data_IF_445038594407
#
_entry.id   IF_445038594407
#
_cell.length_a   1.000
_cell.length_b   1.000
_cell.length_c   1.000
_cell.angle_alpha   90.00
_cell.angle_beta   90.00
_cell.angle_gamma   90.00
#
_symmetry.space_group_name_H-M   'P 1'
#
loop_
_entity.id
_entity.type
_entity.pdbx_description
1 polymer ?
#
# COMPACT_ATOMS: atom_id res chain seq x y z
N UNK A 1 -17.27 23.68 7.87
CA UNK A 1 -18.81 24.20 6.95
C UNK A 1 -20.02 22.78 7.01
N UNK A 2 -20.46 22.28 7.91
CA UNK A 2 -21.50 22.15 8.16
C UNK A 2 -22.44 21.68 7.92
N UNK A 3 -22.81 20.44 7.68
CA UNK A 3 -24.05 19.45 6.85
C UNK A 3 -24.08 17.77 7.80
N UNK A 4 -24.14 18.16 8.70
CA UNK A 4 -24.27 17.47 9.60
C UNK A 4 -26.01 17.48 10.83
N UNK A 5 -26.45 18.50 10.45
CA UNK A 5 -27.41 19.04 11.84
C UNK A 5 -29.11 18.36 11.33
N UNK A 6 -29.01 17.69 9.99
CA UNK A 6 -30.96 17.34 9.99
C UNK A 6 -30.95 15.95 10.37
N UNK A 7 -30.13 15.21 10.24
CA UNK A 7 -30.13 13.90 10.58
C UNK A 7 -30.53 13.59 11.92
N UNK A 8 -30.19 14.32 12.92
CA UNK A 8 -30.43 14.43 14.49
C UNK A 8 -31.92 15.22 15.16
N UNK A 9 -32.21 15.47 14.32
CA UNK A 9 -33.51 16.15 14.70
C UNK A 9 -34.79 15.00 14.00
N UNK A 10 -34.62 14.09 12.91
CA UNK A 10 -35.64 13.67 12.47
C UNK A 10 -35.89 12.25 13.67
N UNK A 11 -34.70 11.56 13.97
CA UNK A 11 -34.86 10.42 15.08
C UNK A 11 -36.01 11.09 16.42
N UNK A 12 -35.73 12.05 17.31
CA UNK A 12 -36.28 12.50 18.53
C UNK A 12 -37.75 12.46 17.82
N UNK A 13 -38.11 13.41 16.31
CA UNK A 13 -39.25 13.92 15.92
C UNK A 13 -39.84 12.61 15.68
N UNK A 14 -39.62 11.67 15.27
CA UNK A 14 -40.17 10.46 15.07
C UNK A 14 -40.65 9.61 16.23
N UNK A 15 -39.70 8.82 17.38
CA UNK A 15 -39.76 8.71 18.72
C UNK A 15 -40.59 9.48 19.49
N UNK A 16 -40.95 11.27 19.47
CA UNK A 16 -41.91 11.72 20.04
C UNK A 16 -42.87 11.82 19.77
N UNK A 17 -43.28 11.14 18.55
CA UNK A 17 -44.79 10.88 17.23
C UNK A 17 -45.19 9.63 18.06
N UNK A 18 -44.13 8.90 18.21
CA UNK A 18 -44.09 7.35 18.86
C UNK A 18 -44.92 7.18 20.50
N UNK A 19 -44.27 8.28 21.22
CA UNK A 19 -44.88 8.48 22.55
C UNK A 19 -46.08 8.70 23.11
N UNK A 20 -46.70 9.47 21.95
CA UNK A 20 -48.16 10.88 22.44
C UNK A 20 -49.11 9.59 21.65
N UNK A 21 -48.89 8.27 20.94
CA UNK A 21 -49.74 7.63 20.45
C UNK A 21 -49.83 6.42 21.55
N UNK A 22 -49.22 6.32 22.89
CA UNK A 22 -49.11 5.63 24.00
C UNK A 22 -49.76 6.01 25.41
N UNK A 23 -50.62 7.07 25.62
CA UNK A 23 -50.78 7.57 26.75
C UNK A 23 -51.83 6.59 27.29
N UNK A 24 -52.28 5.88 28.13
CA UNK A 24 -53.62 5.15 28.70
C UNK A 24 -54.18 5.73 28.99
N UNK A 25 -55.55 6.30 28.83
CA UNK A 25 -56.55 6.95 29.41
C UNK A 25 -57.78 6.17 28.70
N UNK A 26 -57.84 5.56 30.18
CA UNK A 26 -59.22 4.53 31.10
C UNK A 26 -60.39 4.04 29.46
N UNK A 27 -60.64 2.97 29.91
CA UNK A 27 -61.92 2.78 29.83
C UNK A 27 -62.01 1.72 28.55
N UNK A 28 -61.86 0.01 28.65
CA UNK A 28 -63.02 -0.97 27.80
C UNK A 28 -64.26 -0.58 27.85
N UNK A 29 -65.28 -1.23 26.21
CA UNK A 29 -64.94 -2.61 26.07
C UNK A 29 -64.92 -3.11 24.90
N UNK A 30 -64.34 -4.29 24.46
CA UNK A 30 -65.14 -5.44 24.16
C UNK A 30 -65.12 -5.40 22.36
N UNK A 31 -63.70 -6.02 21.58
CA UNK A 31 -64.49 -7.21 20.58
C UNK A 31 -64.93 -6.79 19.27
N UNK A 32 -63.71 -6.10 18.78
CA UNK A 32 -63.37 -5.91 16.99
C UNK A 32 -62.20 -5.53 16.48
N UNK A 33 -61.00 -5.87 16.71
CA UNK A 33 -59.83 -5.04 16.66
C UNK A 33 -58.27 -5.98 16.64
N UNK A 34 -59.26 -7.35 16.32
CA UNK A 34 -57.57 -8.65 16.36
C UNK A 34 -56.61 -8.55 15.11
N UNK A 35 -57.85 -7.72 13.66
CA UNK A 35 -56.94 -7.72 12.38
C UNK A 35 -56.25 -6.42 11.43
N UNK A 36 -56.51 -5.30 12.74
CA UNK A 36 -55.87 -4.08 12.20
C UNK A 36 -54.97 -3.56 12.42
N UNK A 37 -54.09 -4.45 13.80
CA UNK A 37 -52.69 -4.09 14.31
C UNK A 37 -51.90 -4.12 13.49
N UNK A 38 -51.98 -6.02 13.00
CA UNK A 38 -51.06 -6.13 11.90
C UNK A 38 -50.25 -5.71 10.32
N UNK A 39 -50.70 -4.20 10.41
CA UNK A 39 -50.84 -3.83 8.88
C UNK A 39 -50.04 -2.35 9.21
N UNK A 40 -50.30 -1.89 10.49
CA UNK A 40 -49.65 -0.74 10.96
C UNK A 40 -48.15 -0.53 11.37
N UNK A 41 -47.44 -1.47 11.63
CA UNK A 41 -46.51 -1.93 12.20
C UNK A 41 -45.47 -2.24 11.25
N UNK A 42 -46.13 -3.14 10.15
CA UNK A 42 -44.75 -4.07 9.04
C UNK A 42 -44.61 -2.20 8.04
N UNK A 43 -45.15 -1.30 7.72
CA UNK A 43 -45.06 -0.58 6.45
C UNK A 43 -43.57 0.73 7.36
N UNK A 44 -43.74 1.03 8.21
CA UNK A 44 -42.35 1.68 8.23
C UNK A 44 -41.04 0.72 9.35
N UNK A 45 -41.28 -0.22 9.57
CA UNK A 45 -39.55 -1.49 9.30
C UNK A 45 -39.55 -1.87 7.80
N UNK A 46 -40.25 -1.89 7.20
CA UNK A 46 -40.05 -2.15 5.94
C UNK A 46 -39.22 -1.10 4.86
N UNK A 47 -39.44 0.51 5.40
CA UNK A 47 -39.28 1.56 4.61
C UNK A 47 -37.78 1.74 5.24
N UNK A 48 -37.57 1.26 6.74
CA UNK A 48 -36.54 1.74 6.86
C UNK A 48 -35.56 0.69 6.67
N UNK A 49 -35.90 -1.17 6.48
CA UNK A 49 -34.90 -1.70 5.97
C UNK A 49 -34.77 -1.49 4.90
N UNK A 50 -35.51 -1.44 3.88
CA UNK A 50 -35.12 -0.91 2.03
C UNK A 50 -34.06 0.30 2.01
N UNK A 51 -34.08 1.52 3.22
CA UNK A 51 -33.34 2.64 3.05
C UNK A 51 -31.92 1.67 3.85
N UNK A 52 -32.07 1.21 4.68
CA UNK A 52 -31.03 0.83 5.50
C UNK A 52 -30.23 0.22 4.17
N UNK A 53 -31.11 -1.02 3.11
CA UNK A 53 -30.53 -1.63 2.21
C UNK A 53 -29.48 -0.88 1.19
N UNK A 54 -30.35 0.11 1.00
CA UNK A 54 -29.67 1.33 -0.36
C UNK A 54 -28.83 1.99 0.44
N UNK A 55 -28.66 1.79 1.78
CA UNK A 55 -27.08 2.94 1.82
C UNK A 55 -25.88 1.86 1.58
N UNK A 56 -26.23 0.51 1.76
CA UNK A 56 -25.17 -0.21 1.57
C UNK A 56 -24.49 -0.13 0.20
N UNK A 57 -23.27 0.62 0.20
CA UNK A 57 -22.29 0.69 -0.72
C UNK A 57 -21.65 -0.37 -1.22
N UNK A 58 -22.07 -0.72 -2.56
CA UNK A 58 -22.15 -2.12 -3.51
C UNK A 58 -20.14 -1.88 -3.85
N UNK A 59 -19.94 -3.31 -3.24
CA UNK A 59 -18.91 -3.18 -3.95
C UNK A 59 -18.67 -3.68 -5.70
N UNK A 60 -17.19 -2.83 -5.94
CA UNK A 60 -17.57 -3.14 -7.23
C UNK A 60 -17.46 -4.26 -7.61
N UNK A 61 -18.18 -5.40 -9.16
CA UNK A 61 -17.99 -6.43 -9.39
C UNK A 61 -16.90 -6.76 -9.94
N UNK A 62 -16.01 -7.54 -10.04
CA UNK A 62 -14.50 -8.14 -10.62
C UNK A 62 -15.25 -7.90 -12.03
N UNK A 63 -15.67 -8.52 -12.75
CA UNK A 63 -16.14 -8.21 -13.98
C UNK A 63 -16.06 -6.90 -14.69
N UNK A 64 -16.36 -6.17 -13.77
CA UNK A 64 -15.94 -4.45 -13.79
C UNK A 64 -14.54 -4.24 -13.58
N UNK A 65 -14.22 -4.48 -12.81
CA UNK A 65 -12.49 -4.43 -12.50
C UNK A 65 -11.87 -4.88 -13.82
N UNK A 66 -12.06 -5.79 -14.04
CA UNK A 66 -10.98 -6.24 -15.12
C UNK A 66 -11.11 -5.39 -16.45
N UNK A 67 -12.95 -4.84 -16.74
CA UNK A 67 -12.80 -4.27 -17.67
C UNK A 67 -12.35 -2.98 -17.75
N UNK A 68 -12.06 -2.37 -16.83
CA UNK A 68 -11.89 -0.82 -16.34
C UNK A 68 -10.13 -1.46 -16.55
N UNK A 69 -9.55 -2.17 -15.70
CA UNK A 69 -7.92 -2.58 -15.45
C UNK A 69 -7.42 -2.71 -16.73
N UNK A 70 -8.27 -3.04 -18.04
CA UNK A 70 -8.05 -3.29 -19.53
C UNK A 70 -8.22 -2.38 -20.26
N UNK A 71 -9.06 -1.21 -19.97
CA UNK A 71 -9.22 -0.13 -20.93
C UNK A 71 -7.77 0.67 -21.38
N UNK A 72 -7.83 1.63 -22.14
CA UNK A 72 -6.37 1.69 -23.09
C UNK A 72 -5.69 2.77 -22.29
N UNK A 73 -6.62 3.25 -20.92
CA UNK A 73 -5.79 4.70 -20.35
C UNK A 73 -5.30 3.77 -19.33
N UNK A 74 -5.93 2.98 -18.20
CA UNK A 74 -4.75 2.41 -17.49
C UNK A 74 -4.49 1.22 -18.05
N UNK A 75 -4.06 1.07 -19.11
CA UNK A 75 -2.77 0.30 -19.86
C UNK A 75 -1.54 0.77 -19.88
N UNK A 76 -1.89 2.34 -20.37
CA UNK A 76 -1.16 3.41 -20.63
C UNK A 76 -0.36 4.31 -19.87
N UNK A 77 -1.57 4.18 -18.72
CA UNK A 77 -0.89 4.59 -17.20
C UNK A 77 0.19 3.53 -16.36
N UNK A 78 -0.36 2.26 -16.57
CA UNK A 78 0.68 0.96 -16.44
C UNK A 78 1.91 1.16 -17.11
N UNK A 79 1.80 1.20 -18.20
CA UNK A 79 3.40 1.50 -19.14
C UNK A 79 4.46 2.04 -18.46
N UNK A 80 3.69 3.60 -18.03
CA UNK A 80 4.14 5.13 -17.90
C UNK A 80 4.83 4.76 -16.48
N UNK A 81 3.99 4.31 -15.60
CA UNK A 81 4.31 3.61 -14.44
C UNK A 81 5.59 2.82 -14.25
N UNK A 82 5.23 1.38 -15.18
CA UNK A 82 6.52 0.88 -15.07
C UNK A 82 7.50 1.37 -15.84
N UNK A 83 7.68 1.81 -17.16
CA UNK A 83 8.64 2.80 -17.73
C UNK A 83 9.17 4.23 -16.79
N UNK A 84 8.68 4.27 -15.91
CA UNK A 84 9.35 5.78 -14.88
C UNK A 84 9.94 5.13 -13.87
N UNK A 85 10.07 3.79 -13.61
CA UNK A 85 10.32 2.93 -12.21
C UNK A 85 11.40 2.12 -13.04
N UNK A 86 11.61 1.57 -14.35
CA UNK A 86 12.62 1.31 -14.82
C UNK A 86 13.88 2.57 -15.34
N UNK A 87 13.29 3.27 -15.61
CA UNK A 87 13.96 4.23 -15.82
C UNK A 87 15.13 5.02 -15.03
N UNK A 88 14.24 4.87 -13.18
CA UNK A 88 14.69 5.15 -12.09
C UNK A 88 15.79 4.22 -11.68
N UNK A 89 15.71 2.87 -11.93
CA UNK A 89 16.52 1.69 -12.28
C UNK A 89 17.62 1.49 -13.28
N UNK A 90 17.65 2.16 -13.84
CA UNK A 90 18.87 2.22 -14.75
C UNK A 90 19.62 3.30 -14.34
N UNK A 91 19.14 4.31 -14.06
CA UNK A 91 20.21 5.45 -13.17
C UNK A 91 20.85 4.88 -12.11
N UNK A 92 20.37 4.17 -11.32
CA UNK A 92 21.10 3.50 -10.71
C UNK A 92 22.06 2.68 -10.71
N UNK A 93 21.87 1.55 -11.85
CA UNK A 93 22.58 0.39 -12.07
C UNK A 93 24.08 1.39 -13.12
N UNK A 94 23.44 2.55 -13.78
CA UNK A 94 24.62 3.01 -14.46
C UNK A 94 25.52 4.29 -13.91
N UNK A 95 24.68 4.60 -12.81
CA UNK A 95 25.42 6.06 -11.98
C UNK A 95 26.23 5.81 -10.70
N UNK A 96 25.83 4.42 -10.22
CA UNK A 96 26.62 3.96 -8.91
C UNK A 96 27.53 2.72 -9.40
N UNK A 97 28.22 2.65 -7.96
CA UNK A 97 28.95 1.17 -7.76
C UNK A 97 28.27 -0.75 -7.90
N UNK A 98 26.76 -0.37 -7.87
CA UNK A 98 25.94 -1.08 -7.88
C UNK A 98 26.33 -1.59 -9.05
N UNK A 99 25.23 -3.37 -8.99
CA UNK A 99 25.00 -3.81 -10.21
C UNK A 99 23.57 -4.50 -10.24
N UNK A 100 22.56 -4.69 -11.24
CA UNK A 100 21.89 -4.34 -11.12
C UNK A 100 21.39 -6.09 -11.32
N UNK A 101 21.24 -6.74 -10.94
CA UNK A 101 20.65 -8.60 -11.00
C UNK A 101 19.68 -9.02 -11.05
N UNK A 102 18.16 -8.29 -10.35
CA UNK A 102 17.34 -8.41 -10.47
C UNK A 102 16.20 -7.65 -10.44
N UNK A 103 14.86 -8.16 -10.94
CA UNK A 103 14.07 -6.68 -10.88
C UNK A 103 12.64 -7.49 -10.42
N UNK A 104 11.77 -7.17 -9.26
CA UNK A 104 10.44 -7.55 -9.17
C UNK A 104 9.48 -6.25 -9.42
N UNK A 105 8.86 -6.87 -10.10
CA UNK A 105 7.44 -5.85 -10.87
C UNK A 105 6.04 -6.85 -10.11
N UNK A 106 5.59 -5.72 -9.11
CA UNK A 106 3.98 -6.42 -8.73
C UNK A 106 2.73 -5.27 -9.00
N UNK A 107 1.99 -5.74 -9.81
CA UNK A 107 1.01 -4.82 -10.35
C UNK A 107 -0.36 -5.35 -9.68
N UNK A 108 -1.26 -4.88 -9.27
CA UNK A 108 -2.70 -5.40 -9.11
C UNK A 108 -3.87 -4.11 -9.01
N UNK A 109 -5.09 -5.05 -9.57
CA UNK A 109 -5.84 -3.90 -9.57
C UNK A 109 -7.01 -4.40 -8.39
N UNK A 110 -7.48 -3.26 -7.84
CA UNK A 110 -8.77 -4.12 -6.76
C UNK A 110 -9.81 -3.06 -7.28
N UNK A 111 -11.21 -3.41 -7.06
CA UNK A 111 -12.68 -3.11 -6.85
C UNK A 111 -12.46 -2.05 -5.36
N UNK A 112 -13.07 -1.10 -5.25
CA UNK A 112 -13.58 -1.04 -3.76
C UNK A 112 -14.65 -1.81 -3.20
N UNK A 113 -14.37 -2.66 -1.41
CA UNK A 113 -14.63 -3.48 -0.65
C UNK A 113 -15.91 -2.67 0.03
N UNK A 114 -17.32 -3.47 0.12
CA UNK A 114 -18.14 -2.88 1.07
C UNK A 114 -17.81 -2.50 2.15
N UNK A 115 -18.34 -1.70 3.25
CA UNK A 115 -18.03 -1.66 4.14
C UNK A 115 -18.80 -2.59 4.78
N UNK A 116 -18.34 -3.75 6.04
CA UNK A 116 -18.71 -4.63 6.23
C UNK A 116 -19.88 -4.09 7.63
N UNK A 117 -20.39 -4.50 8.20
CA UNK A 117 -21.59 -4.35 8.76
C UNK A 117 -20.81 -4.22 9.84
N UNK A 118 -19.68 -4.93 10.42
CA UNK A 118 -19.30 -5.01 11.61
C UNK A 118 -18.16 -4.53 11.90
N UNK A 119 -17.01 -4.25 10.75
CA UNK A 119 -15.77 -3.75 10.43
C UNK A 119 -16.10 -2.43 8.93
N UNK A 120 -16.20 -1.72 9.55
CA UNK A 120 -16.40 -0.18 8.98
C UNK A 120 -14.83 -0.02 7.66
N UNK A 121 -14.33 -1.32 7.63
CA UNK A 121 -12.84 -1.22 7.05
C UNK A 121 -12.89 -1.16 5.82
N UNK A 122 -13.99 -1.70 5.34
CA UNK A 122 -14.58 -1.48 3.59
C UNK A 122 -14.17 0.35 2.90
N UNK A 123 -13.24 0.24 1.82
CA UNK A 123 -12.76 1.50 1.07
C UNK A 123 -13.97 1.08 -0.14
N UNK A 124 -14.83 1.73 0.35
CA UNK A 124 -16.10 1.92 -1.17
C UNK A 124 -15.88 3.25 -2.03
N UNK A 125 -14.61 3.86 -1.90
CA UNK A 125 -15.00 5.38 -2.82
C UNK A 125 -14.17 4.99 -3.96
N UNK A 126 -13.90 4.12 -3.99
CA UNK A 126 -13.02 3.76 -5.23
C UNK A 126 -13.86 2.20 -6.22
N UNK A 127 -14.15 2.72 -7.69
CA UNK A 127 -14.84 1.65 -8.47
C UNK A 127 -13.67 1.12 -8.63
N UNK A 128 -12.23 1.51 -9.17
CA UNK A 128 -11.01 0.63 -8.67
C UNK A 128 -9.93 1.46 -8.52
N UNK A 129 -8.63 0.43 -7.76
CA UNK A 129 -7.49 1.31 -7.84
C UNK A 129 -6.29 0.60 -8.18
N UNK A 130 -5.49 0.62 -9.26
CA UNK A 130 -4.59 -0.43 -9.17
C UNK A 130 -3.33 0.21 -8.62
N UNK A 131 -2.62 -0.51 -8.36
CA UNK A 131 -1.25 -0.28 -7.62
C UNK A 131 -0.22 -1.01 -8.36
N UNK A 132 1.31 -0.64 -8.32
CA UNK A 132 2.66 -1.08 -8.65
C UNK A 132 3.22 -1.00 -7.47
N UNK A 133 4.39 -2.05 -7.73
CA UNK A 133 5.13 -2.59 -6.15
C UNK A 133 6.40 -2.99 -7.31
N UNK A 134 7.71 -1.83 -7.00
CA UNK A 134 8.63 -2.48 -8.04
C UNK A 134 10.26 -2.42 -6.70
N UNK A 135 10.99 -3.28 -7.00
CA UNK A 135 12.00 -3.90 -6.18
C UNK A 135 12.93 -4.33 -7.46
N UNK A 136 13.77 -3.66 -7.01
CA UNK A 136 15.15 -4.01 -7.62
C UNK A 136 16.14 -4.38 -6.54
N UNK A 137 17.22 -5.66 -7.35
CA UNK A 137 18.34 -6.31 -6.49
C UNK A 137 19.37 -5.93 -7.40
N UNK A 138 20.46 -5.62 -6.58
CA UNK A 138 21.88 -5.49 -7.07
C UNK A 138 23.17 -5.96 -6.61
N UNK A 139 23.93 -6.54 -7.10
CA UNK A 139 25.30 -6.90 -6.51
C UNK A 139 26.05 -5.86 -5.60
N UNK A 140 27.01 -6.20 -4.86
CA UNK A 140 28.34 -5.57 -4.76
C UNK A 140 29.01 -6.23 -4.10
N UNK A 141 30.48 -5.40 -3.52
CA UNK A 141 31.61 -6.02 -2.82
C UNK A 141 31.11 -6.07 -1.32
N UNK A 142 31.43 -6.86 -1.32
CA UNK A 142 31.56 -6.83 1.08
C UNK A 142 32.63 -5.89 1.52
N UNK A 143 33.69 -5.90 0.79
CA UNK A 143 34.76 -5.42 1.27
C UNK A 143 35.02 -4.07 0.46
N UNK A 144 33.74 -3.34 0.32
CA UNK A 144 34.14 -2.17 -0.38
C UNK A 144 32.47 -1.42 -0.29
N UNK A 145 31.83 -1.80 0.63
CA UNK A 145 29.98 -1.06 1.15
C UNK A 145 30.76 0.18 1.83
N UNK A 146 31.59 1.01 2.55
CA UNK A 146 31.82 2.19 2.37
C UNK A 146 31.92 3.08 0.95
N UNK A 147 32.20 2.40 0.24
CA UNK A 147 32.80 3.04 -1.17
C UNK A 147 31.25 2.73 -1.81
N UNK A 148 30.83 1.75 -2.08
CA UNK A 148 29.13 1.81 -2.54
C UNK A 148 28.93 2.61 -2.10
N UNK A 149 28.20 2.85 -0.83
CA UNK A 149 27.83 3.90 -0.13
C UNK A 149 27.94 5.14 -0.58
N UNK A 150 28.97 5.54 -0.48
CA UNK A 150 29.46 6.36 -0.61
C UNK A 150 29.31 7.12 -2.46
N UNK A 151 29.25 6.17 -3.39
CA UNK A 151 28.98 6.23 -4.84
C UNK A 151 27.97 6.20 -5.02
N UNK A 152 26.95 5.91 -4.17
CA UNK A 152 25.35 5.76 -4.15
C UNK A 152 25.12 7.74 -3.83
N UNK A 153 25.76 8.36 -2.45
CA UNK A 153 25.41 9.10 -2.13
C UNK A 153 26.10 10.48 -3.46
N UNK A 154 27.21 10.27 -4.03
CA UNK A 154 27.88 11.13 -4.98
C UNK A 154 26.74 10.73 -6.40
N UNK A 155 25.84 10.02 -6.46
CA UNK A 155 25.74 10.12 -7.88
C UNK A 155 24.21 11.18 -7.37
N UNK A 156 23.50 10.99 -6.13
CA UNK A 156 22.39 11.62 -5.70
C UNK A 156 22.87 13.40 -5.33
N UNK A 157 24.06 13.32 -5.01
CA UNK A 157 24.22 14.59 -4.77
C UNK A 157 24.30 15.46 -6.45
N UNK A 158 24.15 15.10 -7.70
CA UNK A 158 24.38 15.35 -9.35
C UNK A 158 22.64 15.96 -8.70
N UNK A 159 22.60 17.34 -9.64
CA UNK A 159 21.51 18.04 -9.72
C UNK A 159 20.71 17.60 -11.04
N UNK A 160 19.51 17.36 -9.96
CA UNK A 160 18.18 16.62 -10.82
C UNK A 160 17.87 14.93 -10.88
N UNK A 161 18.72 14.29 -10.02
CA UNK A 161 19.21 12.82 -9.96
C UNK A 161 17.95 12.46 -9.86
N UNK A 162 17.75 10.92 -9.49
CA UNK A 162 16.49 10.21 -9.48
C UNK A 162 16.93 9.34 -7.53
N UNK A 163 17.87 9.65 -7.43
CA UNK A 163 18.45 9.20 -6.25
C UNK A 163 18.52 9.99 -5.25
N UNK A 164 17.79 9.91 -4.35
CA UNK A 164 17.22 10.33 -3.24
C UNK A 164 17.72 10.59 -1.70
N UNK A 165 19.49 9.96 -2.20
CA UNK A 165 20.32 9.92 -1.16
C UNK A 165 21.51 11.15 -1.82
N UNK A 166 21.83 11.79 -0.84
CA UNK A 166 22.92 12.97 -1.32
C UNK A 166 23.74 13.15 0.59
N UNK A 167 25.04 13.29 -0.15
CA UNK A 167 25.90 13.94 1.41
C UNK A 167 25.38 14.98 2.10
N UNK A 168 24.12 15.62 1.68
CA UNK A 168 23.55 16.52 3.09
C UNK A 168 22.82 15.83 3.59
N UNK A 169 21.92 14.25 3.84
CA UNK A 169 21.72 13.55 4.26
C UNK A 169 22.95 12.73 5.96
N UNK A 170 22.43 13.72 6.51
CA UNK A 170 23.34 13.32 7.79
C UNK A 170 23.89 11.82 8.00
N UNK A 171 22.60 10.76 8.34
CA UNK A 171 22.53 9.67 8.39
C UNK A 171 23.28 8.98 7.99
N UNK A 172 22.98 8.86 6.49
CA UNK A 172 24.25 8.76 4.87
C UNK A 172 25.56 8.80 5.51
N UNK A 173 25.67 10.05 5.65
CA UNK A 173 27.34 10.44 5.31
C UNK A 173 28.04 9.78 7.47
N UNK A 174 27.62 9.40 7.83
CA UNK A 174 27.65 8.44 9.58
C UNK A 174 27.10 6.89 9.17
N UNK A 175 26.57 6.66 8.03
CA UNK A 175 26.95 5.39 7.58
C UNK A 175 27.89 4.85 6.81
N UNK A 176 28.46 5.68 6.29
CA UNK A 176 29.79 5.86 5.65
C UNK A 176 30.92 5.82 6.59
N UNK A 177 30.73 6.62 6.97
CA UNK A 177 31.82 6.63 8.44
C UNK A 177 32.42 5.79 9.06
N UNK A 178 30.86 4.90 9.12
CA UNK A 178 31.16 3.47 9.97
C UNK A 178 31.53 2.40 9.49
N UNK A 179 31.17 2.33 7.85
CA UNK A 179 31.53 1.26 7.38
C UNK A 179 33.65 1.50 6.64
N UNK A 180 34.15 2.60 7.17
CA UNK A 180 35.40 3.31 7.40
C UNK A 180 36.17 3.44 8.17
N UNK A 181 35.65 2.75 9.60
CA UNK A 181 35.58 2.76 11.05
C UNK A 181 36.26 3.72 11.42
N UNK A 182 35.20 5.21 11.07
CA UNK A 182 35.93 6.46 11.74
C UNK A 182 34.29 7.11 12.43
N UNK A 183 33.65 6.03 12.69
CA UNK A 183 32.32 6.60 13.55
C UNK A 183 32.03 5.00 14.03
N UNK A 184 31.46 5.23 15.59
CA UNK A 184 30.70 4.09 15.71
C UNK A 184 28.75 3.93 15.30
N UNK A 185 28.33 3.24 16.05
CA UNK A 185 26.77 2.78 15.63
C UNK A 185 26.21 4.21 14.61
N UNK A 186 25.45 4.09 13.80
CA UNK A 186 25.35 5.60 13.32
C UNK A 186 23.67 6.20 14.37
N UNK A 187 22.75 4.78 14.76
CA UNK A 187 21.55 5.20 15.40
C UNK A 187 22.07 5.43 17.13
N UNK A 188 23.31 5.24 17.28
CA UNK A 188 23.10 4.73 18.77
C UNK A 188 24.39 3.69 18.99
N UNK A 189 24.79 4.14 20.40
CA UNK A 189 25.50 2.53 20.66
C UNK A 189 24.87 1.38 20.81
N UNK A 190 25.38 0.10 20.46
CA UNK A 190 24.54 -1.01 20.92
C UNK A 190 22.87 -1.01 19.52
N UNK A 191 22.86 -0.25 18.54
CA UNK A 191 22.08 -0.47 17.41
C UNK A 191 22.22 -1.37 16.70
N UNK A 192 23.82 -1.52 16.37
CA UNK A 192 24.25 -2.61 15.39
C UNK A 192 24.48 -2.18 14.42
N UNK A 193 24.82 -3.22 13.05
CA UNK A 193 25.43 -2.79 11.93
C UNK A 193 23.97 -1.60 10.88
N UNK A 194 24.42 -0.62 10.28
CA UNK A 194 23.63 -0.19 9.73
C UNK A 194 23.42 -0.93 8.72
N UNK A 195 22.15 -0.94 8.18
CA UNK A 195 21.59 -1.74 6.99
C UNK A 195 20.67 -1.31 5.99
N UNK A 196 20.36 0.06 6.32
CA UNK A 196 19.43 0.54 5.30
C UNK A 196 19.49 2.41 5.40
N UNK A 197 19.54 2.99 4.05
CA UNK A 197 18.85 4.15 3.74
C UNK A 197 17.79 4.42 3.60
N UNK A 198 16.34 5.42 4.58
CA UNK A 198 15.36 5.37 4.33
C UNK A 198 15.23 6.98 3.89
N UNK A 199 14.36 7.37 2.85
CA UNK A 199 14.00 8.94 2.73
C UNK A 199 12.36 8.57 2.60
N UNK A 200 11.43 9.41 3.66
CA UNK A 200 10.01 9.43 3.72
C UNK A 200 9.76 9.41 2.68
N UNK A 201 9.06 8.49 2.01
CA UNK A 201 7.78 9.00 0.76
C UNK A 201 8.42 8.70 -0.48
N UNK A 202 9.79 8.35 -0.60
CA UNK A 202 10.59 7.99 -1.79
C UNK A 202 10.69 6.72 -1.92
N UNK A 203 12.46 6.41 -1.14
CA UNK A 203 12.65 4.94 -1.63
C UNK A 203 13.36 4.48 -0.77
N UNK A 204 13.53 3.13 -0.58
CA UNK A 204 14.43 2.40 0.66
C UNK A 204 15.18 1.19 -0.03
N UNK A 205 16.62 1.85 0.34
CA UNK A 205 17.80 0.98 -0.06
C UNK A 205 17.95 0.43 0.99
N UNK A 206 18.29 -0.59 1.29
CA UNK A 206 18.80 -1.93 2.46
C UNK A 206 20.19 -2.78 1.64
N UNK A 207 20.60 -3.51 2.76
CA UNK A 207 21.89 -4.53 2.24
C UNK A 207 22.03 -5.65 3.03
N UNK A 208 22.81 -6.46 2.63
CA UNK A 208 23.00 -7.66 3.80
C UNK A 208 24.00 -7.10 4.43
N UNK A 209 24.26 -7.59 6.00
CA UNK A 209 24.99 -7.32 6.98
C UNK A 209 26.15 -7.73 6.70
N UNK A 210 27.60 -7.16 6.84
CA UNK A 210 28.75 -7.83 6.78
C UNK A 210 29.73 -8.15 7.79
N UNK A 211 29.77 -7.41 8.89
CA UNK A 211 30.18 -7.55 9.99
C UNK A 211 30.22 -8.52 10.93
N UNK A 212 28.50 -8.27 11.64
CA UNK A 212 28.35 -9.40 12.23
C UNK A 212 28.38 -11.03 11.96
N UNK A 213 28.48 -11.85 12.68
CA UNK A 213 28.83 -12.97 12.45
C UNK A 213 27.85 -14.38 12.60
N UNK A 214 27.18 -13.99 13.71
CA UNK A 214 26.51 -14.80 14.29
C UNK A 214 24.86 -14.58 14.03
N UNK A 215 24.42 -13.11 13.66
CA UNK A 215 23.33 -13.05 13.16
C UNK A 215 22.83 -11.88 12.43
N UNK A 216 23.54 -11.99 11.10
CA UNK A 216 23.37 -11.35 10.01
C UNK A 216 21.84 -11.55 9.57
N UNK A 217 21.71 -10.32 9.29
CA UNK A 217 20.74 -10.03 8.76
C UNK A 217 20.76 -9.43 7.09
N UNK A 218 20.29 -10.66 6.36
CA UNK A 218 20.51 -10.79 5.14
C UNK A 218 19.24 -10.27 4.39
N UNK A 219 19.65 -9.59 3.03
CA UNK A 219 18.47 -9.55 2.08
C UNK A 219 17.68 -10.81 1.35
N UNK A 220 16.25 -11.19 2.21
CA UNK A 220 15.67 -12.00 1.47
C UNK A 220 15.37 -12.66 -0.37
N UNK A 221 15.22 -13.65 -0.51
CA UNK A 221 14.34 -14.03 -1.77
C UNK A 221 13.14 -12.98 -1.48
N UNK A 222 12.80 -12.49 -2.85
CA UNK A 222 11.37 -12.29 -3.13
C UNK A 222 10.31 -13.02 -3.06
N UNK A 223 9.06 -12.75 -2.55
CA UNK A 223 7.98 -13.19 -2.85
C UNK A 223 7.69 -14.18 -3.99
N UNK A 224 7.54 -15.42 -4.17
CA UNK A 224 7.04 -16.00 -5.11
C UNK A 224 5.67 -15.47 -5.87
N UNK A 225 5.20 -14.98 -6.77
CA UNK A 225 4.18 -14.64 -7.12
C UNK A 225 3.40 -15.17 -7.01
N UNK A 226 2.08 -14.97 -5.87
CA UNK A 226 1.36 -15.87 -6.15
C UNK A 226 0.13 -15.78 -6.99
N UNK A 227 -0.15 -17.54 -6.96
CA UNK A 227 -1.15 -17.66 -8.20
C UNK A 227 -2.38 -16.32 -8.52
N UNK A 228 -2.40 -15.79 -9.76
CA UNK A 228 -3.38 -15.09 -9.90
C UNK A 228 -4.12 -14.63 -9.30
N UNK A 229 -4.86 -14.16 -8.23
CA UNK A 229 -6.29 -13.38 -7.93
C UNK A 229 -6.28 -12.52 -6.91
N UNK A 230 -7.00 -11.45 -6.89
CA UNK A 230 -8.35 -11.47 -8.10
C UNK A 230 -8.04 -9.63 -7.77
N UNK A 231 -9.24 -9.16 -8.99
CA UNK A 231 -9.46 -10.00 -10.33
C UNK A 231 -8.51 -9.58 -11.24
N UNK A 232 -7.41 -9.01 -11.38
CA UNK A 232 -6.50 -8.38 -12.05
C UNK A 232 -4.71 -8.45 -11.10
N UNK A 233 -3.95 -9.04 -11.17
CA UNK A 233 -2.60 -9.11 -10.47
C UNK A 233 -2.03 -9.54 -11.68
N UNK A 234 -0.60 -8.73 -12.37
CA UNK A 234 0.64 -9.30 -12.39
C UNK A 234 1.55 -9.27 -11.80
N UNK A 235 2.64 -10.05 -11.86
CA UNK A 235 3.97 -10.27 -11.36
C UNK A 235 5.29 -11.28 -12.41
N UNK A 236 6.33 -9.89 -12.59
CA UNK A 236 6.90 -10.17 -13.33
C UNK A 236 8.44 -10.10 -11.95
N UNK A 237 9.02 -11.05 -12.98
CA UNK A 237 10.46 -11.64 -12.18
C UNK A 237 11.71 -11.58 -13.00
N UNK A 238 12.46 -10.58 -13.22
CA UNK A 238 13.40 -10.43 -14.27
C UNK A 238 14.73 -10.63 -14.00
N UNK A 239 15.87 -10.96 -14.49
CA UNK A 239 15.68 -12.41 -15.36
C UNK A 239 14.77 -13.43 -14.57
N UNK A 240 14.38 -14.17 -15.14
CA UNK A 240 13.37 -15.11 -14.32
C UNK A 240 13.71 -16.34 -13.64
N UNK A 241 15.29 -16.55 -14.14
CA UNK A 241 15.93 -17.30 -14.44
C UNK A 241 17.34 -17.07 -12.48
N UNK A 242 17.17 -15.41 -12.70
CA UNK A 242 18.04 -15.07 -10.91
C UNK A 242 17.42 -15.21 -10.07
N UNK A 243 17.79 -15.48 -8.81
CA UNK A 243 17.61 -15.09 -7.46
C UNK A 243 18.47 -14.40 -6.57
N UNK A 244 18.22 -13.79 -5.42
CA UNK A 244 19.08 -13.13 -4.89
C UNK A 244 20.57 -14.03 -4.31
N UNK A 245 20.11 -15.28 -3.82
CA UNK A 245 21.51 -16.04 -3.70
C UNK A 245 21.88 -16.18 -4.40
N UNK A 246 22.04 -15.91 -6.05
CA UNK A 246 22.50 -15.97 -7.28
C UNK A 246 23.71 -15.19 -7.41
N UNK A 247 23.06 -13.66 -7.06
CA UNK A 247 23.40 -12.21 -6.44
C UNK A 247 24.85 -12.55 -5.48
N UNK A 248 24.15 -13.24 -4.56
CA UNK A 248 24.73 -13.07 -3.43
C UNK A 248 26.81 -13.90 -4.09
N UNK A 249 26.18 -14.50 -4.45
CA UNK A 249 27.03 -16.07 -4.64
C UNK A 249 28.38 -15.23 -5.68
N UNK A 250 27.41 -14.43 -6.84
CA UNK A 250 28.75 -13.77 -7.89
C UNK A 250 29.26 -12.65 -7.31
N UNK A 251 28.48 -11.77 -6.37
CA UNK A 251 29.00 -10.42 -6.11
C UNK A 251 29.64 -10.58 -4.49
N UNK A 252 28.98 -10.80 -3.37
CA UNK A 252 29.36 -11.28 -2.21
C UNK A 252 28.18 -10.50 -1.48
N UNK A 253 27.64 -10.29 -2.21
CA UNK A 253 26.73 -9.21 -1.05
C UNK A 253 25.74 -8.66 -2.07
N UNK A 254 24.24 -8.32 -1.33
CA UNK A 254 22.87 -7.76 -1.96
C UNK A 254 22.85 -6.52 -1.57
N UNK A 255 22.13 -5.55 -2.68
CA UNK A 255 21.59 -4.61 -1.91
C UNK A 255 19.94 -4.53 -2.78
N UNK A 256 18.56 -4.13 -2.23
CA UNK A 256 17.49 -4.19 -2.20
C UNK A 256 17.38 -2.75 -2.18
N UNK A 257 16.53 -2.05 -3.69
CA UNK A 257 15.84 -1.05 -3.54
C UNK A 257 14.42 -1.39 -3.66
N UNK A 258 13.63 -0.56 -3.09
CA UNK A 258 11.86 -0.63 -2.73
C UNK A 258 12.01 0.39 -3.15
N UNK A 259 11.12 0.47 -4.27
CA UNK A 259 9.93 2.15 -4.74
C UNK A 259 8.97 2.22 -3.82
N UNK A 260 8.15 3.35 -3.63
CA UNK A 260 7.29 3.51 -2.89
C UNK A 260 5.80 2.85 -3.60
N UNK A 261 4.97 2.74 -3.13
CA UNK A 261 3.46 2.03 -3.79
C UNK A 261 2.31 2.82 -4.71
N UNK A 262 2.54 2.63 -5.89
CA UNK A 262 2.20 3.47 -6.77
C UNK A 262 0.81 3.74 -7.20
N UNK A 263 0.29 4.44 -6.91
CA UNK A 263 -1.28 4.53 -7.59
C UNK A 263 -0.92 4.73 -8.93
N UNK A 264 -1.58 3.77 -9.94
CA UNK A 264 -1.20 4.19 -11.25
C UNK A 264 -2.16 4.78 -12.09
N UNK A 265 -3.89 4.12 -11.55
CA UNK A 265 -4.97 4.30 -12.15
C UNK A 265 -5.82 4.34 -10.82
N UNK A 266 -6.73 4.92 -10.66
CA UNK A 266 -7.77 4.97 -10.00
C UNK A 266 -8.74 5.43 -10.60
N UNK A 267 -10.12 5.05 -10.57
CA UNK A 267 -10.91 5.81 -11.06
C UNK A 267 -12.29 5.82 -9.72
N UNK A 268 -12.58 6.77 -9.29
CA UNK A 268 -14.04 7.04 -8.12
C UNK A 268 -15.31 6.62 -8.11
N UNK A 269 -16.20 6.36 -7.31
CA UNK A 269 -17.67 6.29 -7.45
C UNK A 269 -17.95 7.48 -7.53
#
# INVERSE_FOLDING_TARGET
MTTTSWIEMLVPAVLLASAVAAWPGSLAPRQQQRSRIRRVLFIPLSVVLVLALAACGRATSEKTVRRLAGNPEAVKARQEAESASRDTIAVWDTDTPLRLGLVVLEDACAGGQAKEWFFQTGDDRYKIRCTMYVTAYFGADPRRVADTIDGVLTAGDRTGSPIPFGHDFQYARTVVDYYRGKAGDPQGPGTGEPKELFSAGTITLNWDQVHTRDTRELIEEPRLCAPHDPPVRRCLHEPTSTSVADLRREYGMVFKLTFPTKDYFTVWK
#
